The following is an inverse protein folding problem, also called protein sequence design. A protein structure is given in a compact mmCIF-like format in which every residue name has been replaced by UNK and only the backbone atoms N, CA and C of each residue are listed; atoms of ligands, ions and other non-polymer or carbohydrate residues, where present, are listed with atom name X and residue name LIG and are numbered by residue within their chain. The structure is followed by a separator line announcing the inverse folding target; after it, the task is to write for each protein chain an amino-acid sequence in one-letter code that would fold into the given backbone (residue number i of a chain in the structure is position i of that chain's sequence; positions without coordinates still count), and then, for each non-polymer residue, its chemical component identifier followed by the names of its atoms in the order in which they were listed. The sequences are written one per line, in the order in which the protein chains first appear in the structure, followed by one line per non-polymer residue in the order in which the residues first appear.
data_IF_286937320352
#
_entry.id   IF_286937320352
#
_cell.length_a   1.000
_cell.length_b   1.000
_cell.length_c   1.000
_cell.angle_alpha   90.00
_cell.angle_beta   90.00
_cell.angle_gamma   90.00
#
_symmetry.space_group_name_H-M   'P 1'
#
loop_
_entity.id
_entity.type
_entity.pdbx_description
1 polymer ?
#
# COMPACT_ATOMS: atom_id res chain seq x y z
N UNK A 1 2.68 22.51 -0.92
CA UNK A 1 2.02 21.60 0.30
C UNK A 1 0.61 22.10 0.14
N UNK A 2 -0.26 21.50 -0.78
CA UNK A 2 -1.94 21.81 -0.21
C UNK A 2 -2.33 20.98 0.38
N UNK A 3 -2.93 21.42 1.83
CA UNK A 3 -3.58 20.00 2.38
C UNK A 3 -5.07 19.96 2.04
N UNK A 4 -5.89 18.96 1.70
CA UNK A 4 -7.15 18.78 0.92
C UNK A 4 -7.69 18.34 1.80
N UNK A 5 -8.85 18.33 2.35
CA UNK A 5 -9.63 17.42 3.10
C UNK A 5 -10.59 16.80 2.32
N UNK A 6 -10.78 15.62 2.03
CA UNK A 6 -11.66 14.81 1.68
C UNK A 6 -12.97 14.31 2.56
N UNK A 7 -14.04 14.83 2.47
CA UNK A 7 -14.94 14.24 3.48
C UNK A 7 -16.21 13.33 2.81
N UNK A 8 -16.53 12.27 3.49
CA UNK A 8 -17.36 11.52 3.26
C UNK A 8 -18.83 11.48 4.31
N UNK A 9 -19.83 11.52 3.66
CA UNK A 9 -20.81 10.81 4.13
C UNK A 9 -21.08 9.39 4.85
N UNK A 10 -21.73 8.71 5.91
CA UNK A 10 -21.88 7.02 6.24
C UNK A 10 -23.15 7.20 6.07
N UNK A 11 -23.73 6.07 5.12
CA UNK A 11 -25.14 5.48 5.01
C UNK A 11 -25.56 6.04 3.29
N UNK A 12 -26.29 5.91 2.73
CA UNK A 12 -27.14 5.73 1.30
C UNK A 12 -26.37 7.13 0.86
N UNK A 13 -25.45 7.17 0.42
CA UNK A 13 -24.87 8.84 -0.12
C UNK A 13 -25.67 9.01 -1.08
N UNK A 14 -26.17 8.84 -2.06
CA UNK A 14 -27.23 9.19 -2.90
C UNK A 14 -28.03 10.19 -2.37
N UNK A 15 -29.24 9.68 -1.76
CA UNK A 15 -30.16 10.65 -1.14
C UNK A 15 -29.52 11.83 -0.04
N UNK A 16 -28.59 11.40 0.63
CA UNK A 16 -27.98 12.50 1.19
C UNK A 16 -26.82 12.97 0.46
N UNK A 17 -26.38 12.77 -0.40
CA UNK A 17 -25.91 13.77 -1.73
C UNK A 17 -26.89 14.68 -2.25
N UNK A 18 -28.11 14.14 -2.60
CA UNK A 18 -28.96 15.00 -2.99
C UNK A 18 -29.96 16.21 -2.24
N UNK A 19 -29.64 15.26 -0.88
CA UNK A 19 -30.66 16.20 0.31
C UNK A 19 -29.42 17.81 0.33
N UNK A 20 -28.05 17.20 0.62
CA UNK A 20 -27.27 18.17 0.70
C UNK A 20 -27.48 19.31 -0.22
N UNK A 21 -26.58 18.48 -1.48
CA UNK A 21 -26.97 19.64 -2.53
C UNK A 21 -28.53 20.48 -3.24
N UNK A 22 -29.38 20.35 -2.05
CA UNK A 22 -30.53 21.05 -2.42
C UNK A 22 -30.29 22.10 -1.43
N UNK A 23 -29.76 22.14 -0.34
CA UNK A 23 -29.64 22.98 1.16
C UNK A 23 -28.37 23.75 0.88
N UNK A 24 -27.62 23.15 0.32
CA UNK A 24 -26.17 24.14 0.09
C UNK A 24 -25.88 24.40 -1.19
N UNK A 25 -24.78 25.60 -1.40
CA UNK A 25 -24.09 25.64 -2.71
C UNK A 25 -23.29 24.82 -3.29
N UNK A 26 -22.53 24.00 -2.09
CA UNK A 26 -21.41 23.28 -2.29
C UNK A 26 -22.13 22.17 -2.74
N UNK A 27 -21.52 21.58 -3.96
CA UNK A 27 -21.97 20.48 -4.42
C UNK A 27 -21.26 19.08 -4.11
N UNK A 28 -21.63 18.23 -3.77
CA UNK A 28 -21.49 16.44 -3.44
C UNK A 28 -21.38 15.93 -4.05
N UNK A 29 -20.28 14.99 -4.34
CA UNK A 29 -20.56 14.42 -5.41
C UNK A 29 -20.38 12.53 -4.79
N UNK A 30 -21.26 11.89 -4.99
CA UNK A 30 -21.24 10.53 -4.46
C UNK A 30 -20.55 10.37 -2.67
N UNK A 31 -21.30 11.85 -2.09
CA UNK A 31 -20.67 11.98 -0.55
C UNK A 31 -19.74 12.26 -0.32
N UNK A 32 -19.01 12.87 -0.84
CA UNK A 32 -17.20 13.34 -1.32
C UNK A 32 -17.21 14.89 -1.45
N UNK A 33 -16.78 15.38 -0.29
CA UNK A 33 -16.25 16.59 -1.22
C UNK A 33 -14.93 17.13 -0.92
N UNK A 34 -13.90 17.71 -1.51
CA UNK A 34 -12.89 17.90 -2.01
C UNK A 34 -12.72 19.45 -1.55
N UNK A 35 -12.06 19.99 -0.48
CA UNK A 35 -11.89 21.21 -0.12
C UNK A 35 -9.90 21.50 0.33
N UNK A 36 -9.58 22.56 0.14
CA UNK A 36 -8.40 22.81 0.58
C UNK A 36 -8.82 22.99 2.50
N UNK A 37 -8.30 22.78 3.16
CA UNK A 37 -8.11 22.59 4.81
C UNK A 37 -7.99 24.39 5.30
N UNK A 38 -6.87 24.79 4.25
CA UNK A 38 -6.34 26.27 4.64
C UNK A 38 -7.30 27.43 4.39
N UNK A 39 -8.56 26.78 4.23
CA UNK A 39 -9.73 28.06 3.22
C UNK A 39 -10.09 28.42 4.30
N UNK A 40 -10.96 29.68 4.24
CA UNK A 40 -11.77 29.65 4.98
C UNK A 40 -13.20 29.00 4.90
N UNK A 41 -13.81 28.69 3.78
CA UNK A 41 -14.90 27.78 3.45
C UNK A 41 -14.73 26.38 4.07
N UNK A 42 -13.53 26.18 4.46
CA UNK A 42 -13.52 24.94 5.41
C UNK A 42 -13.81 24.58 6.25
N UNK A 43 -13.98 25.72 7.45
CA UNK A 43 -14.19 26.03 8.49
C UNK A 43 -15.96 26.38 8.40
N UNK A 44 -16.14 26.99 7.31
CA UNK A 44 -17.98 27.63 7.02
C UNK A 44 -18.84 25.95 6.85
N UNK A 45 -18.10 25.19 5.88
CA UNK A 45 -18.35 23.51 5.51
C UNK A 45 -18.76 22.73 6.65
N UNK A 46 -17.54 23.21 7.61
CA UNK A 46 -17.74 22.03 8.71
C UNK A 46 -18.81 22.41 9.67
N UNK A 47 -19.25 23.64 9.74
CA UNK A 47 -20.37 24.14 10.28
C UNK A 47 -21.51 23.80 9.69
N UNK A 48 -21.49 23.70 8.78
CA UNK A 48 -22.83 23.04 7.91
C UNK A 48 -23.05 22.17 8.46
N UNK A 49 -21.88 20.90 8.32
CA UNK A 49 -22.05 20.07 8.32
C UNK A 49 -22.53 19.43 9.42
N UNK A 50 -22.16 20.14 10.52
CA UNK A 50 -22.46 19.78 11.96
C UNK A 50 -23.86 19.64 12.13
N UNK A 51 -24.54 21.07 11.20
CA UNK A 51 -25.84 20.86 11.39
C UNK A 51 -26.97 19.75 10.61
N UNK A 52 -26.38 19.78 9.93
CA UNK A 52 -26.71 18.43 8.54
C UNK A 52 -26.69 17.35 9.34
N UNK A 53 -25.45 17.01 10.32
CA UNK A 53 -25.19 15.39 10.38
C UNK A 53 -26.33 14.91 12.47
N UNK A 54 -27.08 16.38 12.62
CA UNK A 54 -28.00 16.77 13.81
C UNK A 54 -29.23 16.01 13.09
N UNK A 55 -29.71 16.22 12.03
CA UNK A 55 -30.77 15.73 10.93
C UNK A 55 -30.66 14.63 10.73
N UNK A 56 -29.60 13.87 9.79
CA UNK A 56 -29.04 12.64 9.47
C UNK A 56 -28.10 11.87 9.98
N UNK A 57 -28.19 10.52 9.99
CA UNK A 57 -27.22 9.80 11.08
C UNK A 57 -25.94 9.90 10.00
N UNK A 58 -25.35 10.61 10.18
CA UNK A 58 -24.06 10.64 8.92
C UNK A 58 -23.12 11.27 10.10
N UNK A 59 -21.92 10.86 9.72
CA UNK A 59 -20.39 10.78 10.52
C UNK A 59 -19.24 11.73 9.83
N UNK A 60 -18.81 13.01 10.06
CA UNK A 60 -17.96 13.60 9.31
C UNK A 60 -16.39 12.83 9.35
N UNK A 61 -16.23 12.41 8.16
CA UNK A 61 -14.78 11.59 7.84
C UNK A 61 -14.01 12.79 6.94
N UNK A 62 -13.24 12.57 7.54
CA UNK A 62 -11.74 13.70 7.38
C UNK A 62 -10.55 12.89 6.91
N UNK A 63 -10.52 13.12 5.28
CA UNK A 63 -9.21 12.36 4.85
C UNK A 63 -8.58 13.59 4.84
N UNK A 64 -7.10 14.15 5.11
CA UNK A 64 -6.23 15.14 4.80
C UNK A 64 -5.19 14.27 3.93
N UNK A 65 -4.76 14.51 2.93
CA UNK A 65 -4.37 14.03 1.38
C UNK A 65 -3.37 15.42 1.10
N UNK A 66 -2.03 15.15 1.19
CA UNK A 66 -1.42 16.50 0.38
C UNK A 66 -0.99 16.09 -0.75
N UNK A 67 -1.10 17.46 -1.63
CA UNK A 67 -0.98 17.87 -3.45
C UNK A 67 0.36 18.04 -3.28
N UNK A 68 1.17 17.66 -3.94
CA UNK A 68 2.53 18.22 -4.11
C UNK A 68 2.47 18.52 -5.67
N UNK A 69 3.35 19.59 -5.90
CA UNK A 69 3.89 20.11 -7.47
C UNK A 69 4.88 18.90 -7.44
N UNK A 70 5.08 19.06 -8.93
CA UNK A 70 6.21 18.05 -9.60
C UNK A 70 7.24 18.88 -9.10
N UNK A 71 7.57 19.73 -8.99
CA UNK A 71 8.96 20.53 -8.34
C UNK A 71 9.25 19.90 -6.90
N UNK A 72 8.31 19.60 -5.95
CA UNK A 72 7.97 19.91 -4.86
C UNK A 72 8.36 18.11 -4.94
N UNK A 73 8.14 17.22 -5.31
CA UNK A 73 7.67 15.67 -5.83
C UNK A 73 9.70 15.87 -5.96
N UNK A 74 10.51 16.19 -6.70
CA UNK A 74 11.67 16.48 -6.83
C UNK A 74 12.88 16.32 -6.12
N UNK A 75 12.36 17.41 -4.75
CA UNK A 75 12.91 17.31 -3.87
C UNK A 75 12.88 16.55 -2.40
N UNK A 76 12.55 15.52 -2.88
CA UNK A 76 11.92 14.35 -1.83
C UNK A 76 13.29 13.35 -1.71
N UNK A 77 13.75 12.84 -1.06
CA UNK A 77 14.85 11.78 -0.67
C UNK A 77 14.41 10.20 -0.99
N UNK A 78 12.71 10.12 -0.30
CA UNK A 78 12.79 8.85 -0.12
C UNK A 78 11.08 9.21 -0.28
N UNK A 79 10.57 7.85 -1.46
CA UNK A 79 9.10 7.84 -1.24
C UNK A 79 8.77 6.62 -0.27
N UNK A 80 7.26 6.34 -0.04
CA UNK A 80 6.38 5.24 0.29
C UNK A 80 5.82 5.09 -0.73
N UNK A 81 5.92 3.90 -1.07
CA UNK A 81 5.06 2.79 -2.51
C UNK A 81 3.80 2.46 -1.81
N UNK A 82 3.03 2.86 -2.05
CA UNK A 82 1.29 2.30 -1.77
C UNK A 82 1.01 0.98 -3.28
N UNK A 83 1.09 -0.10 -2.82
CA UNK A 83 0.56 -1.02 -3.93
C UNK A 83 -0.67 -1.31 -3.81
N UNK A 84 -1.43 -1.25 -5.11
CA UNK A 84 -2.93 -1.24 -5.25
C UNK A 84 -3.15 -1.89 -6.52
N UNK A 85 -2.13 -2.61 -7.44
CA UNK A 85 -2.41 -3.82 -7.98
C UNK A 85 -2.70 -5.20 -7.84
N UNK A 86 -3.72 -5.60 -7.97
CA UNK A 86 -4.19 -6.95 -7.23
C UNK A 86 -3.17 -7.78 -8.03
N UNK A 87 -2.67 -8.86 -7.28
CA UNK A 87 -2.65 -10.47 -7.14
C UNK A 87 -3.22 -11.40 -6.56
N UNK A 88 -4.07 -11.56 -6.85
CA UNK A 88 -5.22 -12.33 -6.25
C UNK A 88 -4.77 -13.09 -4.71
N UNK A 89 -4.91 -14.76 -4.97
CA UNK A 89 -4.65 -15.66 -3.54
C UNK A 89 -2.72 -15.72 -3.77
N UNK A 90 -2.65 -15.52 -2.14
CA UNK A 90 -0.90 -16.01 -2.30
C UNK A 90 -0.73 -16.75 -1.25
N UNK A 91 0.60 -17.15 -0.82
CA UNK A 91 1.12 -18.14 0.58
C UNK A 91 0.56 -19.09 0.26
N UNK A 92 0.30 -20.47 0.95
CA UNK A 92 -0.15 -21.69 1.12
C UNK A 92 -1.55 -22.00 0.32
N UNK A 93 -2.59 -21.09 -0.29
CA UNK A 93 -3.52 -21.64 -1.10
C UNK A 93 -3.47 -22.23 -2.29
N UNK A 94 -2.34 -22.45 -3.17
CA UNK A 94 -2.32 -23.11 -4.20
C UNK A 94 -0.94 -24.46 -3.78
N UNK A 95 -0.21 -24.11 -2.95
CA UNK A 95 0.24 -25.26 -2.09
C UNK A 95 1.29 -24.82 -1.50
N UNK A 96 1.79 -25.26 -0.32
CA UNK A 96 3.01 -25.39 0.80
C UNK A 96 3.70 -24.44 0.07
N UNK A 97 3.64 -23.06 0.01
CA UNK A 97 4.54 -22.09 0.11
C UNK A 97 6.01 -21.82 1.34
N UNK A 98 5.45 -21.62 2.75
CA UNK A 98 5.71 -21.42 4.20
C UNK A 98 6.37 -22.30 4.62
N UNK A 99 6.92 -22.33 5.70
CA UNK A 99 7.32 -23.16 6.82
C UNK A 99 7.20 -22.28 7.87
N UNK A 100 6.43 -22.40 8.99
CA UNK A 100 5.96 -21.72 10.13
C UNK A 100 7.30 -22.31 11.33
N UNK A 101 8.25 -20.89 11.26
CA UNK A 101 9.77 -21.07 12.43
C UNK A 101 9.43 -19.99 13.50
N UNK A 102 9.43 -20.95 14.93
CA UNK A 102 9.02 -20.27 15.68
C UNK A 102 10.20 -19.44 15.96
N UNK A 103 9.89 -18.44 16.82
CA UNK A 103 10.54 -17.07 16.54
C UNK A 103 11.16 -16.78 18.31
N UNK A 104 10.56 -16.73 19.13
CA UNK A 104 10.50 -16.22 20.64
C UNK A 104 9.33 -17.03 21.25
N UNK A 105 9.32 -17.79 21.94
CA UNK A 105 8.85 -18.66 22.94
C UNK A 105 8.16 -18.12 24.25
N UNK A 106 8.18 -16.78 24.28
CA UNK A 106 7.40 -16.33 25.26
C UNK A 106 6.43 -15.12 24.77
N UNK A 107 6.20 -14.57 23.52
CA UNK A 107 5.26 -14.20 22.98
C UNK A 107 4.48 -14.86 21.45
N UNK A 108 5.05 -16.23 21.56
CA UNK A 108 4.90 -17.35 20.71
C UNK A 108 4.63 -16.54 19.14
N UNK A 109 5.51 -15.47 18.58
CA UNK A 109 6.23 -14.96 17.72
C UNK A 109 6.59 -16.78 16.72
N UNK A 110 6.39 -16.29 15.31
CA UNK A 110 6.62 -17.10 14.51
C UNK A 110 7.04 -16.58 13.11
N UNK A 111 7.91 -16.61 12.54
CA UNK A 111 8.07 -16.38 10.86
C UNK A 111 8.15 -17.14 9.91
N UNK A 112 7.29 -16.65 9.09
CA UNK A 112 7.29 -17.65 7.71
C UNK A 112 8.14 -17.59 6.88
N UNK A 113 8.95 -18.76 7.17
CA UNK A 113 9.80 -19.08 5.81
C UNK A 113 9.48 -19.61 4.84
N UNK A 114 9.51 -18.76 3.61
CA UNK A 114 9.72 -19.47 2.30
C UNK A 114 10.27 -19.99 1.83
N UNK A 115 10.21 -21.28 1.49
CA UNK A 115 10.89 -23.19 1.26
C UNK A 115 10.78 -23.29 -0.29
N UNK A 116 9.90 -22.72 -0.89
CA UNK A 116 9.89 -22.78 -2.85
C UNK A 116 9.53 -21.63 -3.68
N UNK A 117 9.15 -21.37 -4.40
CA UNK A 117 8.93 -20.46 -5.24
C UNK A 117 7.36 -19.82 -4.88
N UNK A 118 6.68 -18.94 -4.73
CA UNK A 118 5.56 -18.73 -5.18
C UNK A 118 4.82 -18.93 -6.10
N UNK A 119 3.73 -19.64 -5.58
CA UNK A 119 2.62 -20.35 -6.63
C UNK A 119 1.28 -19.38 -6.78
N UNK A 120 1.37 -19.31 -7.60
CA UNK A 120 -0.19 -18.21 -7.86
C UNK A 120 -1.25 -18.58 -9.21
N UNK A 121 -2.25 -18.47 -8.53
CA UNK A 121 -3.19 -18.71 -10.75
C UNK A 121 -3.18 -17.04 -11.05
N UNK A 122 -2.30 -17.41 -12.34
CA UNK A 122 -2.10 -16.61 -13.38
C UNK A 122 -3.03 -16.57 -14.12
N UNK A 123 -3.67 -17.55 -14.51
CA UNK A 123 -5.35 -17.89 -15.07
C UNK A 123 -6.19 -17.74 -14.97
N UNK A 124 -6.41 -17.57 -13.49
CA UNK A 124 -7.83 -17.90 -13.11
C UNK A 124 -9.22 -17.73 -13.83
N UNK A 125 -9.37 -18.28 -13.99
CA UNK A 125 -10.79 -18.58 -14.84
C UNK A 125 -11.87 -17.79 -14.73
N UNK A 126 -12.01 -16.63 -13.60
CA UNK A 126 -13.36 -15.97 -13.43
C UNK A 126 -13.98 -15.73 -14.60
N UNK A 127 -15.36 -15.75 -14.71
CA UNK A 127 -15.99 -15.78 -15.91
C UNK A 127 -16.08 -14.26 -16.18
N UNK A 128 -15.38 -13.21 -15.78
CA UNK A 128 -15.54 -11.36 -16.42
C UNK A 128 -13.99 -11.41 -15.37
N UNK A 129 -12.91 -11.72 -16.09
CA UNK A 129 -11.29 -11.59 -15.90
C UNK A 129 -11.10 -9.71 -16.19
N UNK A 130 -12.25 -8.99 -16.67
CA UNK A 130 -12.38 -7.64 -16.97
C UNK A 130 -12.99 -6.93 -15.27
N UNK A 131 -13.34 -7.89 -15.00
CA UNK A 131 -14.21 -7.37 -13.73
C UNK A 131 -13.45 -7.52 -12.20
N UNK A 132 -12.19 -8.98 -12.03
CA UNK A 132 -11.30 -9.48 -10.98
C UNK A 132 -9.92 -7.99 -11.24
N UNK A 133 -9.78 -8.01 -12.29
CA UNK A 133 -8.20 -6.51 -12.45
C UNK A 133 -7.05 -7.88 -11.91
N UNK A 134 -7.25 -8.91 -11.89
CA UNK A 134 -5.83 -9.63 -11.24
C UNK A 134 -5.04 -9.53 -12.27
N UNK A 135 -3.57 -9.40 -12.12
CA UNK A 135 -2.23 -9.07 -12.69
C UNK A 135 -2.35 -8.10 -13.71
N UNK A 136 -3.08 -7.25 -13.98
CA UNK A 136 -3.17 -6.15 -14.53
C UNK A 136 -2.06 -5.42 -15.04
N UNK A 137 -1.43 -5.41 -13.53
CA UNK A 137 -0.18 -4.00 -13.22
C UNK A 137 1.08 -4.55 -13.51
N UNK A 138 1.77 -3.70 -13.48
CA UNK A 138 3.54 -3.78 -13.03
C UNK A 138 3.86 -4.49 -11.94
N UNK A 139 3.29 -3.72 -10.62
CA UNK A 139 3.57 -4.03 -9.56
C UNK A 139 2.48 -4.75 -9.01
N UNK A 140 2.15 -5.75 -8.53
CA UNK A 140 0.85 -6.40 -7.72
C UNK A 140 1.11 -6.65 -6.32
N UNK A 141 0.09 -6.84 -5.31
CA UNK A 141 0.08 -7.39 -4.00
C UNK A 141 -1.01 -8.82 -4.00
N UNK A 142 -0.27 -9.77 -3.94
CA UNK A 142 -1.04 -10.94 -2.92
C UNK A 142 -2.16 -10.26 -1.70
N UNK A 143 -2.86 -11.25 -1.41
CA UNK A 143 -4.20 -11.29 -0.18
C UNK A 143 -2.95 -11.62 0.90
N UNK A 144 -2.08 -11.90 0.91
CA UNK A 144 -0.85 -12.81 1.58
C UNK A 144 0.13 -11.73 1.86
N UNK A 145 -0.02 -10.30 0.92
CA UNK A 145 1.16 -9.18 0.78
C UNK A 145 2.61 -9.90 0.59
N UNK A 146 2.84 -10.90 -0.32
CA UNK A 146 3.70 -11.06 -1.33
C UNK A 146 3.63 -9.88 -2.43
N UNK A 147 4.80 -9.72 -2.94
CA UNK A 147 4.53 -8.48 -4.10
C UNK A 147 5.27 -8.98 -5.41
N UNK A 148 4.66 -9.13 -5.95
CA UNK A 148 5.30 -9.66 -7.39
C UNK A 148 4.50 -8.48 -8.91
N UNK A 149 5.94 -8.62 -9.49
CA UNK A 149 6.02 -7.47 -10.48
C UNK A 149 6.10 -8.24 -11.96
N UNK A 150 5.89 -7.80 -12.79
CA UNK A 150 5.97 -8.07 -14.57
C UNK A 150 7.05 -7.99 -14.75
N UNK A 151 7.50 -8.60 -16.13
CA UNK A 151 8.67 -8.84 -16.62
C UNK A 151 9.47 -7.70 -17.18
N UNK A 152 8.72 -6.39 -16.98
CA UNK A 152 9.12 -5.56 -17.49
C UNK A 152 9.69 -4.27 -16.68
N UNK A 153 9.60 -5.07 -14.50
CA UNK A 153 9.88 -4.25 -13.53
C UNK A 153 10.84 -5.09 -13.82
N UNK A 154 11.09 -6.18 -13.66
CA UNK A 154 12.73 -7.42 -13.49
C UNK A 154 13.55 -6.97 -14.53
N UNK A 155 13.21 -6.31 -15.91
CA UNK A 155 14.06 -6.01 -16.75
C UNK A 155 14.59 -4.74 -16.24
N UNK A 156 13.64 -3.89 -15.96
CA UNK A 156 13.89 -2.62 -15.24
C UNK A 156 15.27 -2.63 -13.87
N UNK A 157 15.02 -3.36 -13.01
CA UNK A 157 15.89 -3.50 -11.98
C UNK A 157 17.62 -4.02 -12.59
N UNK A 158 17.19 -5.25 -13.32
CA UNK A 158 18.36 -5.79 -14.08
C UNK A 158 19.15 -5.00 -14.68
N UNK A 159 18.73 -4.23 -15.56
CA UNK A 159 19.17 -3.09 -16.39
C UNK A 159 19.74 -2.05 -15.55
N UNK A 160 19.00 -1.60 -14.46
CA UNK A 160 19.47 -0.49 -13.70
C UNK A 160 20.58 -1.06 -12.76
N UNK A 161 21.10 -2.11 -12.33
CA UNK A 161 21.29 -3.03 -11.25
C UNK A 161 20.67 -1.93 -9.84
N UNK A 162 19.71 -2.30 -9.98
CA UNK A 162 19.13 -2.03 -8.35
C UNK A 162 19.48 -2.88 -7.28
N UNK A 163 19.58 -2.59 -6.17
CA UNK A 163 20.52 -3.01 -5.00
C UNK A 163 19.70 -3.45 -4.11
N UNK A 164 19.98 -4.47 -3.43
CA UNK A 164 19.20 -4.76 -2.19
C UNK A 164 18.07 -5.72 -2.48
N UNK A 165 17.73 -5.92 -4.05
CA UNK A 165 16.46 -6.97 -4.36
C UNK A 165 16.88 -8.56 -5.04
N UNK A 166 16.02 -9.38 -4.57
CA UNK A 166 16.09 -10.11 -4.89
C UNK A 166 15.02 -10.91 -6.17
N UNK A 167 14.78 -11.39 -7.56
CA UNK A 167 13.47 -11.54 -7.99
C UNK A 167 13.34 -13.00 -8.58
N UNK A 168 12.57 -13.71 -7.64
CA UNK A 168 12.23 -14.91 -7.95
C UNK A 168 11.22 -15.55 -8.90
N UNK A 169 11.36 -16.59 -9.94
CA UNK A 169 9.99 -16.45 -10.61
C UNK A 169 8.64 -17.03 -10.23
N UNK A 170 7.85 -16.68 -10.29
CA UNK A 170 6.63 -17.19 -9.72
C UNK A 170 6.36 -18.55 -10.37
N UNK A 171 5.76 -19.66 -9.97
CA UNK A 171 5.33 -20.28 -10.62
C UNK A 171 3.42 -20.75 -10.70
N UNK A 172 2.88 -20.80 -11.92
CA UNK A 172 1.80 -20.62 -11.93
C UNK A 172 1.04 -22.25 -11.00
N UNK A 173 -0.21 -22.28 -10.84
CA UNK A 173 -0.73 -23.31 -9.86
C UNK A 173 -1.11 -24.70 -10.60
N UNK A 174 -1.34 -24.53 -12.17
CA UNK A 174 -1.60 -25.57 -13.18
C UNK A 174 0.13 -26.20 -13.87
N UNK A 175 0.80 -26.54 -13.30
CA UNK A 175 1.59 -27.29 -14.51
C UNK A 175 0.88 -28.01 -15.61
N UNK A 176 -0.14 -28.23 -16.12
CA UNK A 176 -0.86 -29.21 -17.30
C UNK A 176 -1.04 -27.71 -18.52
N UNK A 177 -1.22 -26.67 -17.98
CA UNK A 177 -1.65 -25.47 -18.81
C UNK A 177 -0.45 -24.99 -19.32
N UNK A 178 0.70 -25.06 -18.00
CA UNK A 178 2.34 -24.64 -18.75
C UNK A 178 2.46 -25.84 -19.62
N UNK A 179 2.45 -26.94 -19.93
CA UNK A 179 2.51 -27.62 -21.21
C UNK A 179 1.68 -27.79 -22.31
N UNK A 180 0.68 -26.87 -22.45
CA UNK A 180 -0.72 -26.90 -23.09
C UNK A 180 -0.31 -25.64 -24.32
N UNK A 181 -0.53 -25.27 -25.21
CA UNK A 181 -0.64 -23.92 -26.35
C UNK A 181 -1.17 -22.57 -25.10
N UNK A 182 -1.17 -22.96 -24.24
CA UNK A 182 -1.83 -21.48 -23.41
C UNK A 182 -0.68 -21.57 -22.48
N UNK A 183 0.27 -21.53 -22.22
CA UNK A 183 1.53 -21.71 -21.53
C UNK A 183 2.28 -20.36 -22.13
N UNK A 184 1.61 -20.18 -23.51
CA UNK A 184 2.51 -18.91 -24.28
C UNK A 184 1.50 -18.24 -24.09
N UNK A 185 0.82 -17.98 -23.44
CA UNK A 185 -0.21 -16.59 -23.05
C UNK A 185 0.15 -16.29 -21.72
N UNK A 186 0.26 -17.19 -20.62
CA UNK A 186 0.73 -17.17 -19.20
C UNK A 186 1.29 -15.92 -19.48
N UNK A 187 1.63 -14.68 -18.68
CA UNK A 187 2.16 -13.56 -18.15
C UNK A 187 2.98 -14.23 -17.63
N UNK A 188 4.59 -13.91 -17.56
CA UNK A 188 5.43 -13.94 -16.64
C UNK A 188 5.66 -13.24 -15.37
N UNK A 189 5.39 -13.45 -14.46
CA UNK A 189 5.79 -12.75 -12.91
C UNK A 189 6.97 -13.29 -12.36
N UNK A 190 7.32 -11.88 -11.19
CA UNK A 190 8.14 -12.48 -10.17
C UNK A 190 8.25 -12.12 -8.96
N UNK A 191 8.13 -13.08 -8.56
CA UNK A 191 8.44 -12.40 -6.71
C UNK A 191 9.44 -11.36 -6.31
N UNK A 192 9.21 -9.94 -6.24
CA UNK A 192 9.84 -8.91 -5.68
C UNK A 192 10.05 -9.40 -4.00
N UNK A 193 11.74 -9.81 -3.74
CA UNK A 193 12.14 -9.79 -2.46
C UNK A 193 12.94 -8.60 -2.21
N UNK A 194 12.72 -7.66 -0.82
CA UNK A 194 13.52 -6.50 -0.51
C UNK A 194 14.39 -7.05 0.46
N UNK A 195 15.73 -6.99 0.22
CA UNK A 195 16.57 -7.79 1.62
C UNK A 195 16.80 -6.09 2.59
N UNK A 196 17.12 -5.07 2.40
CA UNK A 196 17.13 -3.76 2.63
C UNK A 196 16.61 -3.35 3.41
N UNK A 197 16.45 -3.02 4.96
CA UNK A 197 15.47 -2.66 5.73
C UNK A 197 15.71 -0.50 5.90
N UNK A 198 14.83 -0.31 6.39
CA UNK A 198 15.16 1.19 6.79
C UNK A 198 13.97 1.09 8.27
N UNK A 199 14.67 2.17 9.28
CA UNK A 199 14.34 1.81 10.67
C UNK A 199 12.99 2.52 10.76
N UNK A 200 12.29 1.85 12.13
CA UNK A 200 11.02 2.34 12.30
C UNK A 200 10.67 3.65 11.84
N UNK A 201 9.12 3.54 11.84
CA UNK A 201 8.32 5.23 11.53
C UNK A 201 8.50 5.91 12.98
N UNK A 202 8.53 7.15 12.98
CA UNK A 202 8.93 7.98 14.14
C UNK A 202 7.59 9.20 13.69
N UNK A 203 7.94 9.69 15.14
CA UNK A 203 6.55 11.08 14.82
C UNK A 203 7.32 11.73 13.46
N UNK A 204 6.38 12.81 13.02
CA UNK A 204 4.35 12.55 13.24
C UNK A 204 3.98 11.56 12.63
N UNK A 205 4.73 10.59 12.01
CA UNK A 205 3.83 9.68 11.12
C UNK A 205 3.15 8.40 12.66
N UNK A 206 1.46 8.72 12.46
CA UNK A 206 0.94 8.15 13.40
C UNK A 206 0.70 6.34 13.53
N UNK A 207 1.63 6.17 14.27
CA UNK A 207 1.93 4.54 14.20
C UNK A 207 1.33 4.35 16.06
N UNK A 208 0.57 3.30 16.05
CA UNK A 208 0.40 2.81 17.53
C UNK A 208 1.13 1.24 17.17
N UNK A 209 1.62 0.91 18.23
CA UNK A 209 2.84 -0.24 18.60
C UNK A 209 2.54 -0.91 20.21
N UNK A 210 1.39 -1.70 19.53
CA UNK A 210 0.66 -2.47 21.00
C UNK A 210 2.02 -4.25 21.61
N UNK A 211 1.66 -4.33 22.28
CA UNK A 211 2.31 -5.42 23.14
C UNK A 211 3.64 -6.18 22.49
N UNK A 212 4.39 -4.87 23.27
CA UNK A 212 5.74 -5.39 23.32
C UNK A 212 6.34 -6.65 23.85
N UNK A 213 7.18 -7.59 23.58
CA UNK A 213 7.49 -8.62 24.24
C UNK A 213 8.79 -8.10 24.33
N UNK A 214 8.90 -8.43 26.00
CA UNK A 214 10.05 -7.61 26.55
C UNK A 214 11.51 -8.81 26.16
N UNK A 215 11.09 -10.54 25.69
CA UNK A 215 12.26 -11.04 25.23
C UNK A 215 12.86 -10.75 23.78
N UNK A 216 12.11 -10.70 22.85
CA UNK A 216 12.45 -10.56 21.61
C UNK A 216 12.52 -8.70 21.26
N UNK A 217 11.93 -8.20 21.86
CA UNK A 217 11.82 -6.41 21.60
C UNK A 217 10.46 -5.98 20.74
N UNK A 218 10.09 -7.30 20.15
CA UNK A 218 9.12 -6.93 19.25
C UNK A 218 7.37 -6.83 19.39
N UNK A 219 7.13 -6.03 18.13
CA UNK A 219 5.69 -5.89 18.79
C UNK A 219 4.75 -6.80 18.06
N UNK A 220 3.89 -7.42 18.88
CA UNK A 220 2.81 -8.33 18.20
C UNK A 220 1.73 -7.72 17.49
N UNK A 221 1.62 -5.97 17.12
CA UNK A 221 0.75 -5.45 16.50
C UNK A 221 1.23 -3.91 16.22
N UNK A 222 1.90 -3.58 15.02
CA UNK A 222 2.09 -2.40 14.37
C UNK A 222 0.28 -1.77 13.49
N UNK A 223 -0.10 -0.56 14.20
CA UNK A 223 -1.35 0.07 13.46
C UNK A 223 -1.01 1.32 13.46
N UNK A 224 -1.53 1.72 12.02
CA UNK A 224 -1.64 3.23 11.92
C UNK A 224 -2.42 3.74 12.85
N UNK A 225 -2.11 5.12 13.40
CA UNK A 225 -3.09 5.13 14.67
C UNK A 225 -3.89 6.98 13.47
N UNK A 226 -5.08 6.18 12.99
CA UNK A 226 -5.90 6.92 11.89
C UNK A 226 -6.38 6.58 11.42
N UNK A 227 -8.10 7.16 11.03
CA UNK A 227 -9.30 6.19 10.52
C UNK A 227 -8.82 5.30 9.12
N UNK A 228 -9.12 4.03 9.69
CA UNK A 228 -9.06 2.72 8.45
C UNK A 228 -9.15 3.15 7.38
N UNK A 229 -9.71 4.47 6.47
CA UNK A 229 -9.87 5.56 5.55
C UNK A 229 -8.51 6.22 5.26
N UNK A 230 -7.65 6.82 5.96
CA UNK A 230 -6.98 7.51 5.82
C UNK A 230 -6.15 7.21 4.50
N UNK A 231 -5.73 7.43 3.26
CA UNK A 231 -4.61 7.27 2.18
C UNK A 231 -3.29 8.11 3.08
N UNK A 232 -2.36 6.88 3.51
CA UNK A 232 -0.90 7.20 4.03
C UNK A 232 -0.15 8.26 3.75
N UNK A 233 -0.20 10.06 3.76
CA UNK A 233 0.20 10.63 2.79
C UNK A 233 2.03 10.43 2.95
N UNK A 234 2.43 10.60 4.34
CA UNK A 234 3.84 11.23 4.88
C UNK A 234 4.36 9.57 5.63
N UNK A 235 5.08 9.32 5.50
CA UNK A 235 5.79 8.48 6.37
C UNK A 235 7.25 8.76 6.84
N UNK A 236 7.89 8.66 8.07
CA UNK A 236 8.94 9.89 8.50
C UNK A 236 9.73 8.35 8.96
N UNK A 237 10.99 9.26 8.60
CA UNK A 237 12.09 7.81 9.40
C UNK A 237 13.60 8.43 9.99
N UNK A 238 14.11 8.30 11.01
CA UNK A 238 15.29 9.13 11.22
C UNK A 238 16.07 8.61 10.41
N UNK A 239 17.15 9.88 10.30
CA UNK A 239 18.36 9.78 9.62
C UNK A 239 18.97 8.86 9.64
N UNK A 240 19.14 8.77 10.93
CA UNK A 240 20.27 7.33 11.10
C UNK A 240 20.13 5.84 10.62
N UNK A 241 18.73 6.00 10.36
CA UNK A 241 18.04 4.74 9.83
C UNK A 241 18.51 4.47 8.11
N UNK A 242 18.41 5.80 7.26
CA UNK A 242 18.79 5.38 5.94
C UNK A 242 20.20 5.92 5.07
N UNK A 243 20.92 4.88 4.83
CA UNK A 243 22.19 4.56 4.42
C UNK A 243 22.40 4.71 2.48
N UNK A 244 21.58 5.17 1.66
CA UNK A 244 21.05 5.58 0.71
C UNK A 244 21.01 4.55 -0.19
N UNK A 245 20.48 3.42 0.30
CA UNK A 245 19.37 2.00 -0.18
C UNK A 245 18.20 2.69 -1.73
N UNK A 246 18.71 2.14 -3.08
CA UNK A 246 17.47 2.60 -3.85
C UNK A 246 15.78 2.35 -3.51
N UNK A 247 15.54 0.95 -2.69
CA UNK A 247 14.78 0.14 -2.20
C UNK A 247 14.85 -0.31 -1.06
N UNK A 248 13.93 -0.32 -0.01
CA UNK A 248 13.90 -1.03 1.32
C UNK A 248 12.59 -1.24 1.83
N UNK A 249 12.28 -2.04 2.53
CA UNK A 249 11.47 -2.63 3.82
C UNK A 249 10.93 -1.55 4.62
N UNK A 250 10.20 -1.09 5.39
CA UNK A 250 10.34 -0.57 6.86
C UNK A 250 10.24 -2.17 7.41
N UNK A 251 10.58 -1.40 8.63
CA UNK A 251 11.03 -2.12 9.94
C UNK A 251 9.77 -2.68 10.40
N UNK A 252 9.26 -1.72 10.95
CA UNK A 252 7.46 -2.19 11.43
C UNK A 252 6.95 -2.47 10.15
N UNK A 253 6.19 -3.82 10.61
CA UNK A 253 5.48 -4.65 10.06
C UNK A 253 3.90 -4.27 10.32
N UNK A 254 3.10 -4.10 9.23
CA UNK A 254 1.55 -3.89 9.35
C UNK A 254 0.74 -5.49 9.11
N UNK A 255 -0.42 -4.78 10.22
CA UNK A 255 -1.63 -5.90 9.86
C UNK A 255 -1.91 -6.70 10.93
N UNK A 256 -1.90 -7.93 11.13
CA UNK A 256 -2.67 -9.29 11.63
C UNK A 256 -2.36 -10.56 11.08
N UNK A 257 -1.79 -11.33 11.80
CA UNK A 257 -1.65 -12.96 11.84
C UNK A 257 -0.91 -12.93 10.48
N UNK A 258 -0.95 -13.82 9.19
CA UNK A 258 0.06 -14.13 7.94
C UNK A 258 -0.36 -12.90 7.18
N UNK A 259 -1.23 -12.08 7.71
CA UNK A 259 -1.28 -10.94 6.71
C UNK A 259 -0.55 -9.56 7.06
N UNK A 260 0.86 -10.29 7.83
CA UNK A 260 2.06 -9.19 8.44
C UNK A 260 2.80 -8.55 7.02
N UNK A 261 2.76 -7.28 7.28
CA UNK A 261 3.76 -6.81 5.68
C UNK A 261 4.23 -5.64 6.21
N UNK A 262 5.45 -5.72 5.46
CA UNK A 262 6.34 -4.63 5.55
C UNK A 262 6.04 -3.89 4.25
N UNK A 263 5.59 -2.01 4.48
CA UNK A 263 5.61 -0.97 3.56
C UNK A 263 7.19 -1.26 2.59
N UNK A 264 6.89 -0.81 1.32
CA UNK A 264 8.22 -0.31 0.41
C UNK A 264 8.22 0.92 0.78
N UNK A 265 9.45 1.43 0.67
CA UNK A 265 10.25 2.96 0.42
C UNK A 265 11.12 3.05 -0.64
N UNK A 266 11.36 3.62 -1.35
CA UNK A 266 12.41 3.73 -2.71
C UNK A 266 12.81 5.18 -2.21
N UNK A 267 13.89 5.42 -2.68
CA UNK A 267 14.68 6.87 -2.87
C UNK A 267 13.99 7.18 -4.45
N UNK A 268 14.54 9.13 -4.13
CA UNK A 268 14.55 9.63 -5.44
C UNK A 268 14.84 9.13 -6.89
N UNK A 269 15.82 7.91 -7.12
CA UNK A 269 16.15 7.50 -8.41
C UNK A 269 15.46 6.70 -8.28
N UNK A 270 15.11 5.44 -8.21
CA UNK A 270 14.27 4.53 -7.91
C UNK A 270 13.05 5.05 -8.15
N UNK A 271 12.47 6.06 -8.09
CA UNK A 271 11.22 6.72 -8.18
C UNK A 271 11.31 7.52 -9.48
N UNK A 272 12.08 8.20 -9.96
CA UNK A 272 12.67 8.76 -11.49
C UNK A 272 12.18 7.63 -12.85
N UNK A 273 13.23 6.51 -12.12
CA UNK A 273 12.47 5.69 -12.86
C UNK A 273 11.18 4.73 -13.24
N UNK A 274 10.79 4.49 -12.52
CA UNK A 274 9.52 4.03 -12.25
C UNK A 274 8.11 5.07 -13.00
N UNK A 275 8.48 6.43 -13.06
CA UNK A 275 7.83 7.57 -13.56
C UNK A 275 8.14 7.14 -15.19
N UNK A 276 9.31 7.70 -15.55
CA UNK A 276 9.59 6.88 -17.03
C UNK A 276 9.59 6.13 -17.74
N UNK A 277 9.41 5.03 -16.74
CA UNK A 277 9.34 3.72 -17.48
C UNK A 277 7.62 3.29 -17.53
N UNK A 278 6.84 4.35 -16.61
CA UNK A 278 5.50 4.54 -16.66
C UNK A 278 4.55 2.93 -15.50
N UNK A 279 5.24 2.34 -14.91
CA UNK A 279 5.04 1.94 -13.82
C UNK A 279 3.97 1.70 -13.25
N UNK A 280 3.07 1.17 -13.86
CA UNK A 280 1.94 0.67 -13.15
C UNK A 280 1.17 -0.34 -11.56
N UNK A 281 0.02 -0.16 -11.20
CA UNK A 281 -0.14 -0.98 -10.01
C UNK A 281 0.37 0.06 -8.61
N UNK A 282 0.87 0.94 -8.78
CA UNK A 282 1.62 2.43 -7.64
C UNK A 282 0.81 3.15 -7.22
N UNK A 283 1.11 3.80 -6.42
CA UNK A 283 1.36 5.07 -6.01
C UNK A 283 2.16 5.41 -4.92
N UNK A 284 2.83 6.13 -5.23
CA UNK A 284 3.93 6.73 -4.53
C UNK A 284 4.05 8.64 -3.42
N UNK A 285 4.11 8.37 -2.42
CA UNK A 285 3.90 8.90 -1.51
C UNK A 285 4.97 9.49 -0.49
N UNK A 286 5.49 11.07 -0.69
CA UNK A 286 6.63 11.61 0.26
C UNK A 286 7.19 10.26 1.42
N UNK A 287 8.00 10.19 1.88
CA UNK A 287 8.54 9.73 2.69
C UNK A 287 9.96 11.21 3.48
N UNK A 288 10.09 11.17 4.81
CA UNK A 288 10.73 12.42 5.01
C UNK A 288 11.75 11.21 6.39
N UNK A 289 12.90 12.11 5.98
CA UNK A 289 13.88 12.05 6.90
C UNK A 289 14.28 12.77 8.07
N UNK A 290 14.09 12.88 9.22
CA UNK A 290 13.71 13.29 10.36
C UNK A 290 15.16 13.43 10.91
N UNK A 291 15.59 14.66 11.69
CA UNK A 291 17.10 14.14 12.52
C UNK A 291 17.20 14.16 13.96
#
# INVERSE_FOLDING_TARGET
MKKIARIQFHGETRPLAQAWNAAHDHHIDLGIIVLDKALPEYQQLRALFTQFAAKYDVVWRERVTAEYTQQELASFELFHVAIYGDGGEGNNTHAHVYDEVPVCDACGRVEYRQVRNLVVDLLEEQPDVEETGYFQDDVCRTDFREIVVSEQVKQLFETHRVPGVELRPVEHCDPTTAQSELAMIVPTYYQLLVETEIGPLVEPTPVQRHNRCTECGQFAQVLFDGQVFEIRSEYHFPRSSYDGAWIMQTADAFGRGPRYGRDIVINQRLYQLFQEHGITGIATYPAHIVE
#
